data_IF_952459101360
#
_entry.id   IF_952459101360
#
_cell.length_a   1.000
_cell.length_b   1.000
_cell.length_c   1.000
_cell.angle_alpha   90.00
_cell.angle_beta   90.00
_cell.angle_gamma   90.00
#
_symmetry.space_group_name_H-M   'P 1'
#
loop_
_entity.id
_entity.type
_entity.pdbx_description
1 polymer ?
#
# COMPACT_ATOMS: atom_id res chain seq x y z
N UNK A 1 9.37 22.74 -33.57
CA UNK A 1 11.03 21.62 -33.83
C UNK A 1 11.06 20.38 -34.10
N UNK A 2 11.38 19.70 -34.87
CA UNK A 2 10.94 18.54 -35.20
C UNK A 2 11.34 17.52 -34.09
N UNK A 3 10.20 16.37 -34.13
CA UNK A 3 10.60 15.34 -32.88
C UNK A 3 11.87 14.33 -33.37
N UNK A 4 12.31 13.96 -32.64
CA UNK A 4 13.86 12.81 -32.73
C UNK A 4 13.08 11.73 -33.13
N UNK A 5 12.22 11.28 -32.54
CA UNK A 5 11.46 9.98 -32.73
C UNK A 5 9.99 9.84 -32.91
N UNK A 6 9.95 8.64 -33.54
CA UNK A 6 8.24 8.75 -33.58
C UNK A 6 7.75 7.75 -32.67
N UNK A 7 5.98 7.59 -32.16
CA UNK A 7 6.10 6.64 -31.47
C UNK A 7 6.06 5.44 -31.94
N UNK A 8 5.54 5.38 -33.52
CA UNK A 8 5.72 4.29 -33.90
C UNK A 8 6.89 3.15 -34.38
N UNK A 9 7.87 3.90 -34.36
CA UNK A 9 9.26 3.31 -34.17
C UNK A 9 9.42 3.04 -32.76
N UNK A 10 9.35 3.35 -32.11
CA UNK A 10 9.25 2.69 -30.42
C UNK A 10 8.35 1.73 -29.85
N UNK A 11 7.40 1.59 -30.71
CA UNK A 11 6.25 1.01 -30.36
C UNK A 11 6.58 -0.50 -31.46
N UNK A 12 7.08 -0.45 -32.71
CA UNK A 12 7.38 -1.33 -33.27
C UNK A 12 8.57 -2.29 -32.99
N UNK A 13 9.46 -1.15 -32.15
CA UNK A 13 11.18 -1.82 -31.98
C UNK A 13 10.55 -2.33 -30.42
N UNK A 14 9.27 -1.92 -29.37
CA UNK A 14 9.44 -2.99 -28.42
C UNK A 14 8.65 -4.45 -28.78
N UNK A 15 7.23 -4.19 -29.61
CA UNK A 15 6.77 -5.35 -30.43
C UNK A 15 7.66 -6.23 -30.55
N UNK A 16 8.33 -6.26 -31.46
CA UNK A 16 9.36 -6.89 -31.96
C UNK A 16 10.44 -7.61 -31.23
N UNK A 17 10.65 -7.25 -29.87
CA UNK A 17 11.62 -7.56 -28.71
C UNK A 17 12.51 -6.90 -28.65
N UNK A 18 12.99 -5.66 -29.57
CA UNK A 18 14.10 -4.99 -29.69
C UNK A 18 14.26 -4.15 -28.11
N UNK A 19 15.35 -4.00 -27.64
CA UNK A 19 15.84 -3.05 -26.60
C UNK A 19 15.73 -1.60 -27.19
N UNK A 20 14.58 -0.98 -26.09
CA UNK A 20 15.17 0.58 -26.30
C UNK A 20 15.98 1.53 -25.89
N UNK A 21 16.98 2.45 -26.81
CA UNK A 21 17.77 3.10 -26.27
C UNK A 21 17.38 3.92 -24.98
N UNK A 22 18.35 4.66 -24.01
CA UNK A 22 17.89 5.47 -23.37
C UNK A 22 17.65 6.56 -23.74
N UNK A 23 17.83 7.52 -24.85
CA UNK A 23 17.37 8.24 -25.58
C UNK A 23 15.74 8.46 -26.16
N UNK A 24 15.80 7.17 -26.66
CA UNK A 24 14.13 6.74 -27.05
C UNK A 24 13.37 6.46 -25.86
N UNK A 25 13.91 6.18 -24.81
CA UNK A 25 13.01 5.70 -23.19
C UNK A 25 13.08 7.27 -22.65
N UNK A 26 13.80 8.25 -22.82
CA UNK A 26 13.44 9.75 -21.89
C UNK A 26 12.58 10.28 -22.96
N UNK A 27 12.75 10.56 -24.73
CA UNK A 27 11.91 10.64 -25.18
C UNK A 27 10.58 10.20 -25.29
N UNK A 28 10.74 9.07 -25.21
CA UNK A 28 9.23 8.92 -24.98
C UNK A 28 8.18 9.39 -23.48
N UNK A 29 8.82 8.98 -22.56
CA UNK A 29 8.13 9.80 -21.23
C UNK A 29 8.24 11.04 -21.12
N UNK A 30 8.91 11.78 -22.07
CA UNK A 30 9.14 13.36 -21.70
C UNK A 30 7.80 13.52 -23.10
N UNK A 31 7.61 12.78 -24.25
CA UNK A 31 6.74 13.12 -25.16
C UNK A 31 5.09 12.66 -24.91
N UNK A 32 5.28 11.85 -24.08
CA UNK A 32 3.82 11.21 -23.46
C UNK A 32 3.40 12.57 -22.33
N UNK A 33 4.47 13.02 -21.66
CA UNK A 33 3.71 14.36 -20.16
C UNK A 33 3.06 14.77 -21.05
N UNK A 34 3.97 15.58 -22.28
CA UNK A 34 3.85 16.57 -23.11
C UNK A 34 2.69 16.60 -23.78
N UNK A 35 1.94 15.10 -24.45
CA UNK A 35 0.89 15.34 -24.87
C UNK A 35 1.25 14.98 -26.41
N UNK A 36 2.43 14.62 -26.81
CA UNK A 36 3.10 14.57 -27.91
C UNK A 36 2.68 13.31 -28.48
N UNK A 37 2.94 12.52 -27.86
CA UNK A 37 2.29 10.77 -27.91
C UNK A 37 0.99 10.77 -27.71
N UNK A 38 0.07 10.31 -28.51
CA UNK A 38 -1.52 10.27 -28.10
C UNK A 38 -1.60 9.16 -27.12
N UNK A 39 -2.95 8.76 -26.51
CA UNK A 39 -3.21 7.57 -25.29
C UNK A 39 -2.99 6.30 -25.88
N UNK A 40 -3.47 5.87 -27.39
CA UNK A 40 -3.77 5.23 -28.40
C UNK A 40 -2.51 4.41 -28.17
N UNK A 41 -1.42 5.12 -28.88
CA UNK A 41 -0.59 4.80 -28.89
C UNK A 41 1.07 4.48 -27.82
N UNK A 42 0.36 5.31 -26.72
CA UNK A 42 1.19 4.87 -25.72
C UNK A 42 0.47 3.30 -24.78
N UNK A 43 -1.00 3.70 -24.85
CA UNK A 43 -1.48 2.25 -25.01
C UNK A 43 -0.78 0.82 -25.56
N UNK A 44 -0.33 0.86 -27.08
CA UNK A 44 0.30 0.19 -27.88
C UNK A 44 1.43 -0.48 -27.51
N UNK A 45 2.45 0.76 -26.86
CA UNK A 45 3.82 0.50 -26.35
C UNK A 45 3.51 -0.20 -25.06
N UNK A 46 2.57 0.20 -24.01
CA UNK A 46 2.53 -0.31 -22.68
C UNK A 46 2.24 -1.63 -22.90
N UNK A 47 1.52 -2.31 -23.70
CA UNK A 47 0.97 -4.04 -23.78
C UNK A 47 1.97 -4.31 -24.72
N UNK A 48 3.16 -3.42 -25.58
CA UNK A 48 3.95 -4.37 -25.83
C UNK A 48 5.00 -4.49 -24.33
N UNK A 49 4.76 -3.70 -24.09
CA UNK A 49 5.91 -4.21 -22.59
C UNK A 49 5.72 -5.22 -21.75
N UNK A 50 4.17 -4.91 -21.72
CA UNK A 50 3.71 -5.90 -20.60
C UNK A 50 3.73 -7.70 -21.17
N UNK A 51 3.63 -7.86 -22.77
CA UNK A 51 4.23 -8.92 -23.35
C UNK A 51 5.30 -9.40 -23.72
N UNK A 52 6.30 -8.47 -23.59
CA UNK A 52 7.51 -8.73 -24.05
C UNK A 52 8.36 -8.42 -22.97
N UNK A 53 8.38 -7.74 -21.74
CA UNK A 53 9.39 -7.34 -20.74
C UNK A 53 10.33 -5.96 -21.23
N UNK A 54 10.60 -5.79 -20.20
CA UNK A 54 11.67 -4.89 -19.95
C UNK A 54 12.97 -5.56 -19.22
N UNK A 55 14.21 -5.19 -19.80
CA UNK A 55 15.78 -5.17 -19.19
C UNK A 55 16.03 -4.16 -18.12
N UNK A 56 16.80 -4.44 -17.25
CA UNK A 56 16.93 -3.73 -15.77
C UNK A 56 17.60 -2.46 -16.18
N UNK A 57 17.97 -2.41 -17.53
CA UNK A 57 18.58 -1.14 -17.86
C UNK A 57 17.62 -0.51 -18.41
N UNK A 58 16.73 -0.81 -19.17
CA UNK A 58 15.06 -0.11 -19.75
C UNK A 58 14.43 0.30 -18.36
N UNK A 59 14.38 -0.32 -17.38
CA UNK A 59 13.40 -0.24 -16.06
C UNK A 59 13.90 0.70 -15.85
N UNK A 60 15.27 0.70 -15.50
CA UNK A 60 16.17 1.87 -14.68
C UNK A 60 16.07 3.30 -15.53
N UNK A 61 15.88 3.41 -16.81
CA UNK A 61 16.03 4.41 -17.15
C UNK A 61 14.27 5.35 -17.61
N UNK A 62 13.96 4.26 -17.50
CA UNK A 62 12.34 4.69 -17.66
C UNK A 62 12.17 4.87 -16.15
N UNK A 63 12.26 5.07 -15.26
CA UNK A 63 12.03 5.19 -13.91
C UNK A 63 12.86 6.55 -13.80
N UNK A 64 14.28 6.57 -14.31
CA UNK A 64 14.88 7.87 -14.14
C UNK A 64 14.19 9.13 -15.18
N UNK A 65 13.82 8.65 -16.19
CA UNK A 65 12.91 9.69 -16.84
C UNK A 65 11.55 10.31 -16.36
N UNK A 66 10.99 9.08 -15.52
CA UNK A 66 9.59 9.39 -14.52
C UNK A 66 10.02 10.48 -13.45
N UNK A 67 11.39 10.23 -12.94
CA UNK A 67 11.81 11.05 -11.37
C UNK A 67 12.30 12.65 -12.21
N UNK A 68 12.63 12.73 -13.54
CA UNK A 68 12.84 13.75 -14.03
C UNK A 68 11.78 14.92 -14.66
N UNK A 69 10.62 14.07 -14.78
CA UNK A 69 9.07 14.47 -15.06
C UNK A 69 8.87 15.77 -14.08
N UNK A 70 9.31 15.54 -12.96
CA UNK A 70 8.75 16.42 -11.58
C UNK A 70 9.52 16.87 -10.77
N UNK A 71 9.54 17.08 -9.76
CA UNK A 71 10.42 17.79 -8.44
C UNK A 71 10.78 16.44 -7.20
N UNK A 72 12.20 16.83 -7.17
CA UNK A 72 12.18 16.24 -6.06
C UNK A 72 12.59 16.65 -4.83
N UNK A 73 12.11 15.80 -4.04
CA UNK A 73 12.05 16.77 -2.44
C UNK A 73 13.34 16.25 -2.18
N UNK A 74 13.46 17.62 -0.72
CA UNK A 74 14.88 17.18 0.02
C UNK A 74 14.46 17.28 1.71
N UNK A 75 15.05 16.63 2.60
CA UNK A 75 14.65 16.68 4.07
C UNK A 75 16.13 17.13 4.50
N UNK A 76 17.37 17.89 4.20
CA UNK A 76 18.05 18.47 4.37
C UNK A 76 18.18 19.12 5.57
N UNK A 77 16.96 19.86 5.62
CA UNK A 77 16.91 20.70 7.00
C UNK A 77 15.93 20.04 8.37
N UNK A 78 16.05 18.46 8.44
CA UNK A 78 15.86 17.76 9.35
C UNK A 78 17.23 17.43 9.69
N UNK A 79 16.82 17.06 11.60
CA UNK A 79 18.16 16.60 11.82
C UNK A 79 18.77 15.31 12.84
N UNK A 80 17.60 14.62 11.73
CA UNK A 80 17.59 12.99 11.90
C UNK A 80 17.35 12.33 10.44
N UNK A 81 18.06 11.32 10.23
CA UNK A 81 17.84 10.66 8.88
C UNK A 81 16.37 10.04 8.54
N UNK A 82 15.98 10.26 7.25
CA UNK A 82 14.70 9.74 6.71
C UNK A 82 14.56 8.87 5.84
N UNK A 83 13.30 7.52 6.34
CA UNK A 83 12.64 6.55 5.77
C UNK A 83 11.29 6.24 6.12
N UNK A 84 10.81 5.44 4.41
CA UNK A 84 10.06 5.39 4.04
C UNK A 84 9.80 3.83 4.36
N UNK A 85 7.89 3.53 3.87
CA UNK A 85 7.98 2.35 3.68
C UNK A 85 6.99 2.17 2.12
N UNK A 86 7.21 1.66 1.78
CA UNK A 86 5.88 1.21 0.61
C UNK A 86 5.26 -0.19 0.76
N UNK A 87 4.05 -0.62 0.65
CA UNK A 87 3.43 -1.48 0.38
C UNK A 87 2.47 -1.66 -0.91
N UNK A 88 2.62 -2.70 -1.72
CA UNK A 88 2.09 -2.94 -2.82
C UNK A 88 0.45 -2.76 -2.27
N UNK A 89 0.09 -3.14 -1.50
CA UNK A 89 -1.74 -2.94 -0.86
C UNK A 89 -1.69 -4.01 -0.40
N UNK A 90 -3.22 -4.07 0.31
CA UNK A 90 -3.68 -5.70 0.71
C UNK A 90 -5.01 -5.38 0.93
N UNK A 91 -5.75 -6.55 1.98
CA UNK A 91 -6.79 -6.21 2.51
C UNK A 91 -6.75 -6.14 3.75
N UNK A 92 -7.13 -5.28 4.28
CA UNK A 92 -7.01 -4.85 5.86
C UNK A 92 -5.44 -4.91 6.69
N UNK A 93 -4.43 -4.05 4.96
CA UNK A 93 -3.13 -3.57 5.45
C UNK A 93 -3.25 -2.03 6.03
N UNK A 94 -3.17 -1.92 7.26
CA UNK A 94 -3.18 -0.64 7.83
C UNK A 94 -1.83 -0.57 8.59
N UNK A 95 -0.88 -1.17 8.50
CA UNK A 95 0.69 -1.42 9.09
C UNK A 95 0.92 0.07 8.80
N UNK A 96 1.09 0.52 7.55
CA UNK A 96 1.34 2.40 7.64
C UNK A 96 1.14 2.76 8.89
N UNK A 97 -0.08 3.10 9.32
CA UNK A 97 -0.65 3.75 10.13
C UNK A 97 -0.33 3.57 11.72
N UNK A 98 -0.05 2.61 12.35
CA UNK A 98 1.48 2.26 13.51
C UNK A 98 2.27 2.09 13.15
N UNK A 99 2.79 2.15 11.71
CA UNK A 99 4.31 2.28 12.04
C UNK A 99 4.94 3.29 11.73
N UNK A 100 4.23 4.19 10.90
CA UNK A 100 5.05 6.02 10.80
C UNK A 100 5.23 6.65 12.27
N UNK A 101 4.39 6.43 13.24
CA UNK A 101 4.29 7.08 14.35
C UNK A 101 5.23 6.41 15.16
N UNK A 102 5.37 4.86 15.24
CA UNK A 102 6.82 4.23 15.87
C UNK A 102 7.69 4.48 15.22
N UNK A 103 8.10 4.24 14.25
CA UNK A 103 9.48 4.57 13.95
C UNK A 103 9.76 5.89 14.32
N UNK A 104 9.03 6.89 14.22
CA UNK A 104 9.26 8.26 14.42
C UNK A 104 10.05 8.42 16.14
N UNK A 105 8.62 7.94 16.68
CA UNK A 105 8.96 7.12 18.24
C UNK A 105 10.54 7.10 18.58
N UNK A 106 11.09 6.41 17.59
CA UNK A 106 12.58 6.01 17.51
C UNK A 106 13.56 6.51 16.82
N UNK A 107 13.27 7.65 16.89
CA UNK A 107 14.30 8.74 16.19
C UNK A 107 14.31 9.05 14.62
N UNK A 108 14.29 8.07 13.90
CA UNK A 108 13.57 8.69 12.74
C UNK A 108 12.72 9.62 11.79
N UNK A 109 12.86 10.44 11.17
CA UNK A 109 11.93 11.14 10.32
C UNK A 109 11.30 9.86 9.19
N UNK A 110 9.67 10.09 9.33
CA UNK A 110 8.95 9.43 8.44
C UNK A 110 8.03 10.31 7.02
N UNK A 111 8.50 10.81 5.99
CA UNK A 111 7.73 11.34 5.24
C UNK A 111 6.85 10.84 4.30
N UNK A 112 5.79 9.89 5.07
CA UNK A 112 5.33 9.11 4.22
C UNK A 112 3.97 9.24 3.36
N UNK A 113 4.51 9.14 2.04
CA UNK A 113 3.25 9.46 0.97
C UNK A 113 2.68 8.26 0.70
N UNK A 114 1.54 8.26 0.57
CA UNK A 114 0.45 7.27 0.82
C UNK A 114 -0.72 7.46 -0.42
N UNK A 115 -1.39 6.61 -0.83
CA UNK A 115 -2.14 6.68 -1.87
C UNK A 115 -4.05 6.11 -1.57
N UNK A 116 -4.58 6.49 -2.17
CA UNK A 116 -5.58 5.73 -1.92
C UNK A 116 -6.26 4.56 -2.28
N UNK A 117 -7.48 3.76 -2.43
CA UNK A 117 -7.70 2.19 -2.19
C UNK A 117 -8.18 2.54 -3.76
N UNK A 118 -7.44 1.13 -4.10
CA UNK A 118 -8.16 1.08 -5.68
C UNK A 118 -8.58 -0.61 -5.49
N UNK A 119 -10.01 -0.53 -6.04
CA UNK A 119 -10.65 -2.05 -6.27
C UNK A 119 -10.30 -2.79 -4.43
N UNK A 120 -9.92 -3.78 -4.45
CA UNK A 120 -10.98 -4.65 -3.51
C UNK A 120 -9.50 -4.23 -2.52
N UNK A 121 -8.35 -2.80 -2.45
CA UNK A 121 -7.49 -3.06 -1.50
C UNK A 121 -7.61 -1.38 -0.65
N UNK A 122 -7.62 -1.22 0.66
CA UNK A 122 -7.98 0.04 1.27
C UNK A 122 -6.70 0.21 0.95
N UNK A 123 -7.52 1.66 0.67
CA UNK A 123 -5.97 3.08 0.74
C UNK A 123 -6.02 3.91 2.07
N UNK A 124 -4.11 4.14 2.18
CA UNK A 124 -3.82 4.73 3.80
C UNK A 124 -4.92 5.96 4.00
N UNK A 125 -5.11 6.75 2.74
CA UNK A 125 -5.79 8.11 3.13
C UNK A 125 -7.11 8.06 3.31
N UNK A 126 -7.73 6.85 2.87
CA UNK A 126 -9.27 6.74 2.83
C UNK A 126 -9.46 6.63 4.38
N UNK A 127 -8.62 6.13 4.99
CA UNK A 127 -8.73 5.34 6.68
C UNK A 127 -8.53 6.40 7.25
N UNK A 128 -7.30 7.15 6.64
CA UNK A 128 -7.31 8.63 7.91
C UNK A 128 -8.21 9.43 7.50
N UNK A 129 -9.16 9.95 6.43
CA UNK A 129 -10.14 10.39 6.31
C UNK A 129 -11.37 10.57 7.37
N UNK A 130 -11.72 8.92 8.02
CA UNK A 130 -12.38 8.89 8.77
C UNK A 130 -12.17 9.57 9.93
N UNK A 131 -10.84 9.84 10.51
CA UNK A 131 -11.11 10.98 11.39
C UNK A 131 -11.08 12.24 10.74
N UNK A 132 -11.80 12.98 11.59
CA UNK A 132 -12.76 14.38 11.60
C UNK A 132 -11.73 15.43 12.00
N UNK A 133 -11.76 15.66 10.32
CA UNK A 133 -10.75 17.70 9.99
C UNK A 133 -9.34 17.02 9.65
N UNK A 134 -9.47 15.59 9.57
CA UNK A 134 -7.85 15.30 8.82
C UNK A 134 -7.68 15.79 7.48
N UNK A 135 -6.83 16.37 7.51
CA UNK A 135 -6.19 16.51 6.03
C UNK A 135 -5.01 15.99 5.08
N UNK A 136 -5.19 14.93 3.61
CA UNK A 136 -4.86 14.24 3.21
C UNK A 136 -3.59 15.35 2.34
N UNK A 137 -4.46 16.25 2.09
CA UNK A 137 -3.03 16.85 0.90
C UNK A 137 -2.68 18.28 1.75
N UNK A 138 -1.29 18.08 1.50
CA UNK A 138 -0.49 19.22 2.20
C UNK A 138 0.28 19.48 1.67
N UNK A 139 1.25 20.97 1.17
CA UNK A 139 1.70 21.32 0.75
C UNK A 139 3.45 21.24 1.26
N UNK A 140 4.18 21.07 0.31
CA UNK A 140 6.01 20.76 0.99
C UNK A 140 6.40 21.63 2.09
N UNK A 141 6.20 23.33 1.96
CA UNK A 141 5.77 23.55 4.00
C UNK A 141 5.30 23.16 4.97
N UNK A 142 4.14 22.63 4.24
CA UNK A 142 2.57 22.19 5.98
C UNK A 142 3.74 20.86 5.91
N UNK A 143 4.37 19.65 4.81
CA UNK A 143 4.82 18.22 5.18
C UNK A 143 5.94 18.77 6.08
N UNK A 144 6.92 19.65 5.83
CA UNK A 144 7.85 19.92 6.48
C UNK A 144 8.19 20.61 7.78
N UNK A 145 6.79 21.10 8.18
CA UNK A 145 6.74 21.50 9.41
C UNK A 145 6.04 20.53 10.49
N UNK A 146 5.12 19.51 10.02
CA UNK A 146 4.74 18.22 10.40
C UNK A 146 5.48 17.35 10.75
N UNK A 147 6.62 17.47 10.07
CA UNK A 147 7.91 16.07 10.32
C UNK A 147 8.61 17.12 11.00
N UNK A 148 8.63 17.98 11.11
CA UNK A 148 9.64 18.85 12.03
C UNK A 148 9.07 18.82 13.44
N UNK A 149 7.47 19.10 13.67
CA UNK A 149 7.28 18.71 14.98
C UNK A 149 6.88 17.28 15.73
N UNK A 150 6.38 16.69 14.64
CA UNK A 150 5.85 15.02 14.78
C UNK A 150 6.83 14.37 14.75
N UNK A 151 7.76 14.29 14.05
CA UNK A 151 8.70 13.39 13.26
C UNK A 151 8.54 12.34 12.04
N UNK A 152 6.86 12.17 11.99
CA UNK A 152 6.33 11.30 10.80
C UNK A 152 5.13 12.27 10.37
N UNK A 153 4.70 12.03 9.20
CA UNK A 153 3.32 12.48 8.38
C UNK A 153 3.27 11.52 7.18
N UNK A 154 1.88 11.61 7.11
CA UNK A 154 1.27 10.46 6.50
C UNK A 154 0.20 11.97 5.31
N UNK A 155 0.86 11.55 4.19
CA UNK A 155 -0.03 12.63 3.46
C UNK A 155 -0.17 12.32 1.80
N UNK A 156 -1.08 12.89 0.97
CA UNK A 156 -0.76 12.38 -0.69
C UNK A 156 0.29 12.82 -1.14
N UNK A 157 0.96 12.15 -2.60
CA UNK A 157 1.52 13.10 -2.78
C UNK A 157 1.40 14.48 -3.64
N UNK A 158 2.46 15.51 -3.63
CA UNK A 158 1.48 16.61 -4.40
C UNK A 158 1.69 16.21 -6.36
N UNK A 159 1.23 17.33 -6.37
CA UNK A 159 0.92 17.05 -8.10
C UNK A 159 2.21 17.09 -8.77
N UNK A 160 3.21 17.85 -8.26
CA UNK A 160 4.87 18.31 -8.71
C UNK A 160 5.33 16.52 -8.75
N UNK A 161 5.28 15.74 -8.07
CA UNK A 161 6.14 14.33 -7.81
C UNK A 161 5.92 13.63 -8.91
N UNK A 162 6.61 12.90 -9.75
CA UNK A 162 6.53 12.03 -11.23
C UNK A 162 5.64 12.41 -11.55
N UNK A 163 5.03 13.34 -12.49
CA UNK A 163 3.65 13.25 -13.11
C UNK A 163 3.77 12.54 -14.43
N UNK A 164 4.74 12.31 -14.90
CA UNK A 164 4.80 11.43 -15.74
C UNK A 164 4.25 9.95 -15.44
N UNK A 165 4.37 8.97 -13.87
CA UNK A 165 3.77 8.68 -13.55
C UNK A 165 2.52 8.35 -13.68
N UNK A 166 1.68 9.41 -12.59
CA UNK A 166 0.17 9.67 -12.68
C UNK A 166 -0.23 9.76 -14.38
N UNK A 167 0.39 10.42 -14.90
CA UNK A 167 -0.53 10.41 -16.22
C UNK A 167 -0.72 8.59 -17.01
N UNK A 168 1.01 8.09 -16.51
CA UNK A 168 0.54 6.53 -17.46
C UNK A 168 0.06 5.87 -16.51
N UNK A 169 -0.07 6.16 -15.15
CA UNK A 169 -0.87 4.97 -13.89
C UNK A 169 -1.85 4.85 -14.71
N UNK A 170 -2.72 6.05 -14.92
CA UNK A 170 -4.04 6.20 -14.91
C UNK A 170 -4.69 5.71 -16.36
N UNK A 171 -3.45 5.91 -17.13
CA UNK A 171 -3.99 4.99 -18.44
C UNK A 171 -3.95 3.49 -18.33
N UNK A 172 -2.80 2.86 -18.07
CA UNK A 172 -2.64 1.30 -17.18
C UNK A 172 -4.23 1.26 -16.77
N UNK A 173 -4.69 1.68 -15.61
CA UNK A 173 -5.64 1.49 -15.13
C UNK A 173 -6.87 1.11 -15.97
N UNK A 174 -6.99 1.69 -17.19
CA UNK A 174 -8.33 1.45 -18.36
C UNK A 174 -7.92 0.45 -19.55
N UNK A 175 -6.27 -0.17 -19.31
CA UNK A 175 -5.63 -0.60 -20.66
C UNK A 175 -5.59 -1.69 -20.42
N UNK A 176 -5.77 -2.54 -19.16
CA UNK A 176 -4.84 -3.85 -18.62
C UNK A 176 -3.83 -4.19 -18.80
N UNK A 177 -2.72 -3.01 -18.72
CA UNK A 177 -1.55 -3.27 -18.52
C UNK A 177 -0.57 -2.82 -16.99
N UNK A 178 -1.44 -2.96 -16.02
CA UNK A 178 -0.98 -2.50 -14.52
C UNK A 178 -0.28 -3.47 -13.60
N UNK A 179 -0.57 -4.66 -14.35
CA UNK A 179 0.42 -6.04 -13.85
C UNK A 179 1.59 -5.64 -14.26
N UNK A 180 2.19 -5.02 -15.59
CA UNK A 180 3.92 -5.30 -16.04
C UNK A 180 4.28 -5.20 -14.79
N UNK A 181 5.27 -6.22 -14.65
CA UNK A 181 6.50 -5.75 -13.44
C UNK A 181 7.56 -4.73 -13.70
N UNK A 182 8.08 -4.51 -15.15
CA UNK A 182 8.74 -3.45 -15.12
C UNK A 182 8.35 -2.12 -14.70
N UNK A 183 6.77 -1.98 -15.01
CA UNK A 183 6.06 -0.51 -15.18
C UNK A 183 5.29 -0.59 -13.56
N UNK A 184 5.04 -1.49 -12.54
CA UNK A 184 4.82 -1.92 -11.27
C UNK A 184 6.18 -0.88 -10.30
N UNK A 185 7.07 -1.60 -10.82
CA UNK A 185 8.25 -1.03 -10.19
C UNK A 185 9.47 0.12 -10.44
N UNK A 186 8.71 0.65 -11.54
CA UNK A 186 9.26 2.18 -12.18
C UNK A 186 8.12 2.89 -11.89
N UNK A 187 6.56 2.68 -11.42
CA UNK A 187 5.79 3.77 -10.97
C UNK A 187 6.04 4.09 -9.58
N UNK A 188 6.15 2.73 -8.61
CA UNK A 188 6.48 2.53 -7.41
C UNK A 188 7.88 3.65 -6.96
N UNK A 189 8.74 3.68 -7.73
CA UNK A 189 10.09 3.38 -7.61
C UNK A 189 10.83 4.97 -7.77
N UNK A 190 10.01 5.27 -9.13
CA UNK A 190 10.03 7.07 -9.20
C UNK A 190 9.14 7.69 -8.05
N UNK A 191 8.15 7.39 -7.88
CA UNK A 191 7.69 8.54 -6.42
C UNK A 191 8.56 8.48 -5.54
N UNK A 192 9.01 7.52 -4.97
CA UNK A 192 9.24 6.85 -3.55
C UNK A 192 11.12 7.51 -3.78
N UNK A 193 11.74 7.07 -5.03
CA UNK A 193 13.35 8.45 -5.01
C UNK A 193 12.83 9.28 -4.84
N UNK A 194 12.07 10.19 -5.96
CA UNK A 194 11.49 11.72 -5.82
C UNK A 194 11.53 12.23 -4.63
N UNK A 195 10.85 11.47 -3.71
CA UNK A 195 10.42 11.91 -2.44
C UNK A 195 11.74 11.99 -1.30
N UNK A 196 12.57 11.79 -1.85
CA UNK A 196 14.03 12.03 -1.79
C UNK A 196 14.31 11.39 0.02
N UNK A 197 14.05 10.48 0.73
CA UNK A 197 14.02 9.84 1.53
C UNK A 197 15.67 9.24 1.51
N UNK A 198 16.33 9.11 2.44
CA UNK A 198 17.60 8.55 2.84
C UNK A 198 17.59 6.85 2.72
N UNK A 199 16.73 6.17 3.46
CA UNK A 199 16.30 4.84 3.08
C UNK A 199 14.50 4.45 2.53
N UNK A 200 14.77 3.31 2.35
CA UNK A 200 13.11 2.83 2.03
C UNK A 200 13.14 0.98 2.11
N UNK A 201 11.83 0.79 2.76
CA UNK A 201 11.41 -0.33 3.15
C UNK A 201 10.25 -0.46 2.37
N UNK A 202 10.48 -1.70 1.45
CA UNK A 202 9.40 -1.84 0.24
C UNK A 202 8.44 -3.21 1.40
N UNK A 203 7.12 -3.94 1.76
CA UNK A 203 6.56 -4.57 2.17
C UNK A 203 5.52 -4.97 0.34
N UNK A 204 6.22 -6.05 0.29
CA UNK A 204 5.61 -7.01 -1.16
C UNK A 204 4.63 -7.93 -0.84
N UNK A 205 3.29 -7.26 -1.00
CA UNK A 205 2.44 -8.32 -0.71
C UNK A 205 2.08 -9.70 -1.72
N UNK A 206 2.20 -10.86 -1.02
CA UNK A 206 1.75 -11.53 -2.04
C UNK A 206 0.48 -12.92 -1.42
N UNK A 207 -0.57 -13.32 -2.43
CA UNK A 207 -1.38 -14.12 -1.94
C UNK A 207 -2.77 -13.42 -3.02
N UNK A 208 -3.81 -14.49 -2.71
CA UNK A 208 -5.24 -13.94 -2.79
C UNK A 208 -5.61 -12.44 -3.08
N UNK A 209 -5.59 -11.69 -2.15
CA UNK A 209 -5.76 -10.66 -1.96
C UNK A 209 -4.78 -9.64 -1.97
N UNK A 210 -3.42 -10.06 -2.71
CA UNK A 210 -2.33 -8.72 -2.97
C UNK A 210 -2.63 -8.95 -4.77
N UNK A 211 -2.44 -7.65 -4.84
CA UNK A 211 -1.63 -7.72 -6.86
C UNK A 211 -0.95 -8.99 -7.28
N UNK A 212 0.28 -9.30 -6.57
CA UNK A 212 1.11 -10.34 -6.98
C UNK A 212 0.51 -11.39 -6.06
N UNK A 213 -0.01 -12.55 -6.89
CA UNK A 213 -0.94 -13.62 -6.52
C UNK A 213 0.47 -14.53 -6.20
N UNK A 214 1.01 -14.52 -7.24
CA UNK A 214 2.72 -15.96 -7.11
C UNK A 214 3.66 -14.87 -6.13
N UNK A 215 4.18 -15.87 -4.90
CA UNK A 215 5.66 -15.48 -4.56
C UNK A 215 6.70 -15.31 -5.31
N UNK A 216 6.46 -15.84 -6.38
CA UNK A 216 7.79 -15.95 -7.23
C UNK A 216 7.99 -14.98 -7.80
N UNK A 217 6.35 -13.79 -8.31
CA UNK A 217 6.79 -12.82 -8.95
C UNK A 217 6.91 -11.47 -8.35
N UNK A 218 6.57 -11.24 -6.89
CA UNK A 218 6.25 -10.94 -5.89
C UNK A 218 7.83 -10.69 -5.31
N UNK A 219 8.72 -12.18 -5.55
CA UNK A 219 9.91 -11.71 -5.11
C UNK A 219 10.22 -11.14 -6.22
N UNK A 220 10.43 -11.39 -7.25
CA UNK A 220 10.87 -10.93 -8.87
C UNK A 220 10.56 -9.11 -8.39
N UNK A 221 9.60 -8.70 -8.41
CA UNK A 221 9.01 -7.11 -8.09
C UNK A 221 9.98 -6.58 -7.24
N UNK A 222 9.76 -7.64 -6.55
CA UNK A 222 10.64 -6.99 -4.95
C UNK A 222 12.30 -6.56 -4.95
N UNK A 223 12.84 -7.55 -6.05
CA UNK A 223 14.59 -7.56 -6.38
C UNK A 223 14.89 -6.22 -7.33
N UNK A 224 13.61 -6.74 -8.13
CA UNK A 224 13.90 -5.37 -8.96
C UNK A 224 13.86 -3.76 -8.55
N UNK A 225 12.95 -3.80 -7.52
CA UNK A 225 12.94 -2.34 -6.72
C UNK A 225 13.78 -2.40 -6.15
N UNK A 226 14.71 -3.35 -5.40
CA UNK A 226 15.63 -2.70 -4.21
C UNK A 226 16.46 -2.87 -5.41
N UNK A 227 16.73 -3.41 -6.77
CA UNK A 227 18.14 -2.38 -7.60
C UNK A 227 17.43 -1.36 -8.06
N UNK A 228 16.50 -1.00 -8.21
CA UNK A 228 16.21 0.26 -8.60
C UNK A 228 16.54 1.63 -7.82
N UNK A 229 16.36 1.02 -6.18
CA UNK A 229 16.38 1.85 -5.21
C UNK A 229 18.37 1.79 -4.97
N UNK A 230 19.31 0.81 -4.97
CA UNK A 230 20.71 0.90 -4.82
C UNK A 230 21.22 2.06 -6.08
N UNK A 231 20.73 1.73 -7.39
CA UNK A 231 21.39 2.53 -8.77
C UNK A 231 20.49 3.85 -8.27
N UNK A 232 20.01 4.16 -8.05
CA UNK A 232 19.39 5.98 -7.16
C UNK A 232 20.34 5.96 -5.99
N UNK A 233 20.99 5.67 -5.48
CA UNK A 233 21.73 5.53 -4.13
C UNK A 233 20.45 5.65 -2.91
N UNK A 234 19.46 5.11 -2.46
CA UNK A 234 18.64 4.86 -1.56
C UNK A 234 19.33 3.35 -0.92
N UNK A 235 19.45 3.37 -0.09
CA UNK A 235 19.11 2.87 0.85
C UNK A 235 18.04 1.70 0.74
N UNK A 236 17.98 0.88 0.47
CA UNK A 236 16.59 -0.21 0.04
C UNK A 236 16.54 -1.37 -0.03
N UNK A 237 15.52 -2.14 1.11
CA UNK A 237 15.11 -3.29 1.23
C UNK A 237 14.19 -3.87 1.13
N UNK A 238 13.30 -4.97 1.36
CA UNK A 238 12.39 -5.29 1.14
C UNK A 238 12.08 -6.60 1.50
N UNK A 239 10.48 -7.35 2.33
CA UNK A 239 9.92 -8.10 2.44
C UNK A 239 9.02 -8.66 1.60
N UNK A 240 8.89 -9.53 1.31
CA UNK A 240 7.48 -10.39 1.06
C UNK A 240 7.02 -11.03 1.96
N UNK A 241 5.98 -10.19 2.15
CA UNK A 241 4.82 -10.88 2.77
C UNK A 241 3.15 -11.26 2.36
N UNK A 242 2.51 -12.16 3.53
CA UNK A 242 1.29 -12.75 3.31
C UNK A 242 0.39 -12.09 2.56
N UNK A 243 -0.87 -12.05 2.33
CA UNK A 243 -1.50 -11.75 2.17
C UNK A 243 -2.73 -12.49 1.18
N UNK A 244 -2.95 -13.46 1.54
CA UNK A 244 -3.84 -14.70 1.69
C UNK A 244 -4.93 -14.70 2.51
N UNK A 245 -4.65 -14.47 3.69
CA UNK A 245 -5.81 -14.04 4.61
C UNK A 245 -5.47 -12.40 4.77
N UNK A 246 -6.87 -11.95 5.26
CA UNK A 246 -6.78 -10.77 5.64
C UNK A 246 -5.70 -9.98 6.61
N UNK A 247 -5.44 -8.91 7.18
CA UNK A 247 -4.59 -8.50 8.02
C UNK A 247 -5.37 -7.64 9.40
N UNK A 248 -4.91 -8.71 10.21
CA UNK A 248 -5.97 -7.55 11.38
C UNK A 248 -7.11 -8.79 11.18
N UNK A 249 -7.85 -8.07 12.53
CA UNK A 249 -9.45 -8.42 12.47
C UNK A 249 -10.21 -7.68 11.87
N UNK A 250 -10.21 -6.64 10.93
CA UNK A 250 -10.84 -5.32 10.46
C UNK A 250 -10.07 -5.14 8.74
N UNK A 251 -11.39 -4.95 7.62
CA UNK A 251 -11.35 -4.36 6.61
C UNK A 251 -12.47 -3.31 6.20
N UNK A 252 -11.94 -2.16 6.02
CA UNK A 252 -12.81 -1.13 6.22
C UNK A 252 -11.90 0.20 6.76
N UNK A 253 -12.71 1.59 6.35
CA UNK A 253 -12.20 2.63 6.56
C UNK A 253 -11.42 3.24 8.06
N UNK A 254 -12.84 3.54 8.80
CA UNK A 254 -12.70 3.61 10.47
C UNK A 254 -12.94 2.51 11.61
N UNK A 255 -12.62 1.48 10.45
CA UNK A 255 -12.66 0.05 11.28
C UNK A 255 -11.00 0.00 11.37
N UNK A 256 -10.17 -0.04 10.45
CA UNK A 256 -8.81 -0.27 10.68
C UNK A 256 -8.41 1.39 11.17
N UNK A 257 -8.99 2.47 11.36
CA UNK A 257 -8.13 2.73 12.34
C UNK A 257 -8.86 2.58 13.69
N UNK A 258 -9.49 2.39 14.25
CA UNK A 258 -10.19 1.71 15.87
C UNK A 258 -8.63 0.70 15.79
N UNK A 259 -8.74 -0.75 15.27
CA UNK A 259 -7.61 -1.67 14.87
C UNK A 259 -5.92 -0.49 15.44
N UNK A 260 -5.66 0.15 14.79
CA UNK A 260 -4.92 0.80 14.25
C UNK A 260 -4.61 1.81 15.83
N UNK A 261 -5.56 2.19 16.55
CA UNK A 261 -5.45 2.66 18.17
C UNK A 261 -4.98 1.69 19.01
N UNK A 262 -5.60 0.64 18.78
CA UNK A 262 -5.58 -0.86 19.81
C UNK A 262 -3.83 -1.14 19.48
N UNK A 263 -3.07 -1.20 18.55
CA UNK A 263 -2.54 -1.51 18.13
C UNK A 263 -1.19 -0.40 19.07
N UNK A 264 -1.38 1.11 18.62
CA UNK A 264 -0.46 2.14 19.28
C UNK A 264 -1.12 2.22 20.76
N UNK A 265 -1.71 1.60 21.32
CA UNK A 265 -2.01 1.47 22.78
C UNK A 265 -0.86 -0.27 23.36
N UNK A 266 -0.63 -0.68 22.76
CA UNK A 266 0.31 -1.83 22.86
C UNK A 266 -0.31 -3.39 22.86
N UNK A 267 -1.97 -3.09 22.34
CA UNK A 267 -2.60 -4.58 21.92
C UNK A 267 -2.70 -4.72 20.44
N UNK A 268 -3.89 -5.14 20.09
CA UNK A 268 -4.58 -5.32 18.77
C UNK A 268 -3.99 -6.98 18.27
N UNK A 269 -4.22 -7.04 16.93
CA UNK A 269 -4.10 -8.39 16.64
C UNK A 269 -2.47 -9.06 16.29
N UNK A 270 -1.85 -9.93 16.44
CA UNK A 270 -0.78 -10.55 16.44
C UNK A 270 0.06 -10.25 15.26
N UNK A 271 -0.61 -10.25 14.28
CA UNK A 271 -0.12 -10.07 12.89
C UNK A 271 0.21 -9.14 12.61
N UNK A 272 -0.64 -7.91 13.10
CA UNK A 272 -0.62 -6.92 12.62
C UNK A 272 0.95 -6.34 13.16
N UNK A 273 0.90 -6.48 14.63
CA UNK A 273 1.70 -6.48 16.08
C UNK A 273 2.41 -6.75 15.12
N UNK A 274 3.20 -7.97 14.83
CA UNK A 274 4.59 -8.79 14.85
C UNK A 274 5.46 -7.89 13.34
N UNK A 275 4.51 -7.95 12.15
CA UNK A 275 4.37 -6.83 10.83
C UNK A 275 4.94 -5.95 11.32
N UNK A 276 4.10 -4.68 12.07
CA UNK A 276 4.73 -3.27 12.49
C UNK A 276 5.98 -3.56 13.23
N UNK A 277 6.23 -4.45 14.00
CA UNK A 277 7.67 -4.15 14.91
C UNK A 277 8.94 -4.82 13.46
N UNK A 278 8.77 -5.71 12.70
CA UNK A 278 9.54 -6.56 11.81
C UNK A 278 9.81 -5.26 11.11
N UNK A 279 8.71 -4.44 10.30
CA UNK A 279 9.44 -3.60 9.04
C UNK A 279 9.77 -2.17 10.12
N UNK A 280 9.55 -1.92 11.21
CA UNK A 280 9.85 -0.52 11.93
C UNK A 280 11.42 -1.56 12.40
N UNK A 281 11.65 -2.50 12.35
CA UNK A 281 13.21 -2.88 12.70
C UNK A 281 14.15 -2.49 11.23
N UNK A 282 13.27 -2.99 10.41
CA UNK A 282 14.07 -2.60 8.86
C UNK A 282 14.03 -1.37 8.55
N UNK A 283 13.06 -0.20 9.31
CA UNK A 283 13.73 0.84 8.86
C UNK A 283 14.42 1.43 9.42
N UNK A 284 14.37 1.25 11.00
CA UNK A 284 15.59 1.70 11.35
C UNK A 284 17.12 1.52 11.13
N UNK A 285 17.16 -0.17 11.15
CA UNK A 285 18.59 -0.95 10.67
C UNK A 285 18.78 -0.03 9.13
N UNK A 286 17.67 0.36 8.62
CA UNK A 286 18.20 0.74 7.01
C UNK A 286 19.23 2.38 6.90
N UNK A 287 18.69 3.02 7.57
CA UNK A 287 19.38 4.64 8.14
C UNK A 287 19.88 4.01 9.31
N UNK A 288 20.54 2.92 10.18
CA UNK A 288 21.63 2.98 10.87
C UNK A 288 21.57 3.50 12.71
N UNK A 289 19.70 3.59 12.47
CA UNK A 289 19.61 4.08 14.29
C UNK A 289 19.58 2.65 15.04
N UNK A 290 19.73 3.12 16.41
CA UNK A 290 20.02 2.42 17.46
C UNK A 290 19.17 3.00 18.33
N UNK A 291 17.93 2.72 18.23
CA UNK A 291 16.67 3.14 19.11
C UNK A 291 17.14 3.19 20.67
N UNK A 292 16.70 4.09 21.35
CA UNK A 292 17.35 4.30 23.06
C UNK A 292 16.09 3.63 23.66
N UNK A 293 15.02 3.22 22.84
CA UNK A 293 13.54 2.22 23.18
C UNK A 293 13.60 1.73 22.46
N UNK A 294 13.64 0.28 22.58
CA UNK A 294 13.00 -0.46 21.37
C UNK A 294 11.37 -0.80 20.59
N UNK A 295 11.41 -0.67 19.44
CA UNK A 295 9.85 -0.41 18.80
C UNK A 295 8.83 -1.05 19.62
N UNK A 296 9.05 -2.44 20.21
CA UNK A 296 8.15 -3.19 20.89
C UNK A 296 8.08 -2.58 22.36
N UNK A 297 9.05 -1.67 22.72
CA UNK A 297 8.38 -0.87 24.22
C UNK A 297 8.09 0.28 23.80
N UNK A 298 8.38 1.08 22.39
CA UNK A 298 7.64 2.54 22.40
C UNK A 298 5.96 2.21 21.72
N UNK A 299 5.78 1.24 21.81
CA UNK A 299 4.09 0.59 21.87
C UNK A 299 3.80 0.41 22.85
N UNK A 300 4.09 -0.09 23.93
CA UNK A 300 4.00 -0.66 24.86
C UNK A 300 3.98 0.61 25.70
N UNK A 301 4.73 1.55 25.71
CA UNK A 301 4.81 2.62 26.97
C UNK A 301 4.01 4.00 26.51
N UNK A 302 3.51 4.04 25.11
CA UNK A 302 2.69 5.25 24.58
C UNK A 302 3.66 6.09 23.98
N UNK A 303 4.71 6.09 23.75
CA UNK A 303 5.67 6.68 22.85
C UNK A 303 5.21 6.93 21.12
N UNK A 304 4.46 5.77 20.88
CA UNK A 304 4.12 5.83 19.57
C UNK A 304 3.00 6.28 19.22
N UNK A 305 1.91 5.86 20.34
CA UNK A 305 0.41 6.91 20.20
C UNK A 305 0.49 8.67 20.66
N UNK A 306 1.77 9.08 21.50
CA UNK A 306 1.79 10.49 21.42
C UNK A 306 1.88 10.64 20.11
N UNK A 307 2.97 10.04 19.29
CA UNK A 307 3.52 10.68 17.96
C UNK A 307 2.70 10.75 16.98
N UNK A 308 1.71 9.61 16.98
CA UNK A 308 0.19 9.43 16.27
C UNK A 308 -0.44 10.72 16.62
N UNK A 309 -1.07 10.61 18.14
CA UNK A 309 -1.90 12.11 18.31
C UNK A 309 -1.35 13.42 18.00
N UNK A 310 -0.25 13.59 17.76
CA UNK A 310 0.56 14.71 17.62
C UNK A 310 0.35 15.13 15.93
N UNK A 311 0.77 14.31 15.14
CA UNK A 311 0.93 14.05 13.92
C UNK A 311 -0.89 14.37 13.34
N UNK A 312 -1.59 13.81 13.92
CA UNK A 312 -2.89 13.73 13.44
C UNK A 312 -3.56 15.13 13.88
N UNK A 313 -3.16 15.87 14.90
CA UNK A 313 -3.74 17.01 15.25
C UNK A 313 -2.73 18.18 14.64
N UNK A 314 -1.78 18.04 14.18
CA UNK A 314 -0.94 18.85 13.24
C UNK A 314 -1.45 18.74 11.88
N UNK A 315 -2.11 17.90 11.21
CA UNK A 315 -2.55 17.59 10.34
C UNK A 315 -4.46 18.05 9.87
N UNK A 316 -4.73 18.66 10.90
CA UNK A 316 -5.89 19.55 11.81
C UNK A 316 -7.27 17.96 11.91
N UNK A 317 -6.71 16.77 11.71
CA UNK A 317 -7.56 15.97 12.55
C UNK A 317 -8.08 16.15 14.45
N UNK A 318 -8.59 15.48 14.85
CA UNK A 318 -9.90 15.63 16.00
C UNK A 318 -9.77 14.13 16.35
N UNK A 319 -8.19 13.90 17.57
CA UNK A 319 -8.27 12.95 18.21
C UNK A 319 -9.46 12.54 18.99
N UNK A 320 -10.60 13.04 19.49
CA UNK A 320 -11.25 12.89 20.34
C UNK A 320 -12.99 12.65 19.98
N UNK A 321 -12.82 13.00 18.90
CA UNK A 321 -13.92 12.85 17.81
C UNK A 321 -14.54 11.32 17.43
N UNK A 322 -15.81 11.36 17.64
CA UNK A 322 -15.76 9.65 17.59
C UNK A 322 -15.51 8.92 16.08
N UNK A 323 -15.15 7.73 15.89
CA UNK A 323 -15.04 7.51 14.45
C UNK A 323 -16.17 7.19 13.80
N UNK A 324 -16.73 7.25 12.55
CA UNK A 324 -18.05 6.97 11.71
C UNK A 324 -18.16 5.49 12.16
N UNK A 325 -19.24 5.34 11.95
CA UNK A 325 -19.82 3.66 12.66
C UNK A 325 -21.08 3.60 11.54
N UNK A 326 -21.53 2.59 10.80
CA UNK A 326 -22.34 2.00 9.69
C UNK A 326 -23.50 1.91 10.52
N UNK A 327 -24.71 2.34 10.12
CA UNK A 327 -26.15 2.26 10.38
C UNK A 327 -26.79 0.90 10.50
N UNK A 328 -25.82 -0.21 9.85
CA UNK A 328 -26.26 -1.49 9.81
C UNK A 328 -25.54 -2.33 9.64
N UNK A 329 -25.68 -3.50 10.40
CA UNK A 329 -24.71 -4.77 10.63
C UNK A 329 -25.71 -5.90 10.16
N UNK A 330 -24.78 -6.79 9.68
CA UNK A 330 -25.21 -8.28 9.25
C UNK A 330 -23.94 -9.51 10.12
N UNK A 331 -24.43 -10.39 10.76
CA UNK A 331 -23.57 -11.51 10.95
C UNK A 331 -23.38 -13.15 10.05
N UNK A 332 -22.44 -13.14 10.02
CA UNK A 332 -21.66 -14.44 8.74
C UNK A 332 -21.50 -15.35 10.04
N UNK A 333 -22.04 -16.47 9.72
CA UNK A 333 -22.18 -17.41 10.91
C UNK A 333 -21.52 -18.90 10.84
N UNK A 334 -20.72 -19.49 11.49
CA UNK A 334 -20.20 -21.12 11.00
C UNK A 334 -21.34 -21.61 11.00
N UNK A 335 -21.27 -22.32 9.99
CA UNK A 335 -21.88 -23.68 9.35
C UNK A 335 -22.02 -24.86 9.86
N UNK A 336 -21.13 -25.08 10.46
CA UNK A 336 -20.67 -26.34 11.39
C UNK A 336 -19.82 -25.93 12.18
N UNK A 337 -19.34 -26.92 13.26
CA UNK A 337 -18.55 -26.97 13.86
C UNK A 337 -17.21 -27.64 13.60
N UNK A 338 -15.60 -27.12 14.06
CA UNK A 338 -14.45 -27.70 13.46
C UNK A 338 -13.20 -26.42 13.41
N UNK A 339 -12.26 -26.62 12.66
CA UNK A 339 -11.19 -25.69 12.71
C UNK A 339 -11.40 -24.83 11.83
N UNK A 340 -11.07 -23.52 11.66
CA UNK A 340 -11.61 -22.83 10.39
C UNK A 340 -10.08 -22.61 9.47
N UNK A 341 -9.98 -23.21 8.29
CA UNK A 341 -8.83 -23.72 8.02
C UNK A 341 -8.38 -22.66 6.92
N UNK A 342 -9.42 -21.92 6.21
CA UNK A 342 -9.00 -21.15 5.34
C UNK A 342 -9.89 -19.35 5.38
N UNK A 343 -9.95 -18.13 4.76
CA UNK A 343 -10.11 -17.08 4.84
C UNK A 343 -9.48 -15.80 3.60
N UNK A 344 -10.33 -16.30 3.06
CA UNK A 344 -9.87 -16.00 1.47
C UNK A 344 -9.89 -14.21 1.87
N UNK A 345 -8.56 -13.74 1.57
CA UNK A 345 -8.32 -11.74 1.59
C UNK A 345 -8.71 -11.21 0.09
N UNK A 346 -8.45 -12.06 -0.95
CA UNK A 346 -9.67 -11.05 -1.61
C UNK A 346 -11.22 -11.40 -2.02
N UNK A 347 -12.04 -12.32 -1.27
CA UNK A 347 -13.30 -12.51 -1.06
C UNK A 347 -13.37 -11.26 -0.18
N UNK A 348 -12.96 -11.36 1.04
CA UNK A 348 -13.01 -10.71 2.03
C UNK A 348 -12.81 -9.04 1.69
N UNK A 349 -12.15 -8.95 1.11
CA UNK A 349 -11.38 -7.47 0.06
C UNK A 349 -12.65 -7.19 -0.73
N UNK A 350 -13.17 -7.57 -1.58
CA UNK A 350 -14.09 -6.96 -2.57
C UNK A 350 -15.90 -7.32 -1.84
N UNK A 351 -15.72 -8.11 -0.64
CA UNK A 351 -16.98 -7.75 -0.20
C UNK A 351 -16.86 -6.65 0.94
N UNK A 352 -15.91 -6.22 1.62
CA UNK A 352 -15.71 -4.74 2.09
C UNK A 352 -16.25 -3.58 0.88
N UNK A 353 -15.01 -3.92 0.05
CA UNK A 353 -15.51 -2.39 -1.46
C UNK A 353 -17.34 -2.94 -1.89
N UNK A 354 -17.94 -3.69 -1.77
CA UNK A 354 -19.42 -3.41 -2.13
C UNK A 354 -19.64 -3.63 -1.31
N UNK A 355 -19.61 -2.94 0.03
CA UNK A 355 -20.16 -2.87 1.67
C UNK A 355 -20.33 -1.24 1.25
N UNK A 356 -19.21 -0.44 0.71
CA UNK A 356 -19.23 0.91 0.32
C UNK A 356 -17.75 1.59 0.90
N UNK A 357 -16.82 0.49 1.34
CA UNK A 357 -15.17 1.28 1.93
C UNK A 357 -14.61 1.20 1.17
N UNK A 358 -14.81 1.22 -0.31
CA UNK A 358 -13.79 0.96 -1.42
C UNK A 358 -14.44 1.79 -2.36
N UNK A 359 -13.90 3.18 -3.49
CA UNK A 359 -14.59 3.19 -4.42
C UNK A 359 -14.97 2.38 -5.49
N UNK A 360 -15.94 2.53 -6.74
CA UNK A 360 -16.56 1.82 -7.48
C UNK A 360 -16.05 2.76 -8.85
N UNK A 361 -16.02 4.13 -8.61
CA UNK A 361 -15.17 5.03 -9.87
C UNK A 361 -14.91 6.03 -9.15
N UNK A 362 -13.83 6.81 -9.76
CA UNK A 362 -13.35 8.05 -9.18
C UNK A 362 -14.15 9.21 -8.50
N UNK A 363 -13.68 9.61 -7.40
CA UNK A 363 -14.72 11.11 -7.05
C UNK A 363 -15.74 9.92 -6.02
N UNK A 364 -15.94 8.81 -5.89
CA UNK A 364 -17.20 8.37 -5.34
C UNK A 364 -17.07 8.52 -3.76
N UNK A 365 -17.95 8.93 -3.02
CA UNK A 365 -17.85 9.27 -1.60
C UNK A 365 -17.92 7.57 -0.67
N UNK A 366 -17.11 7.63 0.01
CA UNK A 366 -17.01 6.36 0.61
C UNK A 366 -18.26 6.24 2.01
N UNK A 367 -18.47 5.04 2.36
CA UNK A 367 -18.95 5.30 3.45
C UNK A 367 -17.94 4.92 4.72
N UNK A 368 -17.76 5.56 5.41
CA UNK A 368 -16.19 5.72 6.26
C UNK A 368 -16.53 4.34 7.30
N UNK A 369 -18.09 4.17 7.56
CA UNK A 369 -18.08 3.30 8.68
C UNK A 369 -18.30 2.04 8.49
N UNK A 370 -17.99 1.49 6.87
CA UNK A 370 -18.37 0.30 6.37
C UNK A 370 -17.37 -0.19 6.38
N UNK A 371 -17.46 -1.76 6.05
CA UNK A 371 -16.48 -2.97 6.11
C UNK A 371 -17.13 -4.10 6.81
N UNK A 372 -15.84 -5.04 7.24
CA UNK A 372 -15.67 -6.27 8.01
C UNK A 372 -14.63 -6.20 9.38
N UNK A 373 -15.75 -6.61 9.82
CA UNK A 373 -15.04 -7.57 11.28
C UNK A 373 -14.75 -8.67 11.17
N UNK A 374 -13.82 -9.18 11.73
CA UNK A 374 -13.02 -10.70 11.73
C UNK A 374 -13.06 -11.09 12.72
N UNK A 375 -13.92 -12.20 13.24
CA UNK A 375 -14.14 -13.03 14.79
C UNK A 375 -13.41 -14.03 14.71
N UNK A 376 -12.79 -14.71 13.60
CA UNK A 376 -11.95 -16.00 13.41
C UNK A 376 -11.37 -16.63 12.46
N UNK A 377 -9.94 -16.78 12.52
CA UNK A 377 -9.28 -17.02 11.94
C UNK A 377 -8.36 -17.89 11.44
N UNK A 378 -8.13 -18.66 10.59
CA UNK A 378 -7.59 -19.92 9.70
C UNK A 378 -6.55 -19.93 11.70
N UNK A 379 -7.09 -21.30 12.08
CA UNK A 379 -6.33 -22.26 13.07
C UNK A 379 -7.04 -21.98 14.21
N UNK A 380 -8.23 -21.15 14.11
CA UNK A 380 -9.69 -20.84 15.19
C UNK A 380 -10.19 -22.24 15.10
N UNK A 381 -10.71 -22.25 16.70
CA UNK A 381 -11.99 -23.72 16.77
C UNK A 381 -13.20 -22.93 17.01
N UNK A 382 -13.83 -23.24 15.88
CA UNK A 382 -15.47 -22.81 15.95
C UNK A 382 -16.32 -23.58 15.70
N UNK A 383 -17.66 -23.34 16.72
CA UNK A 383 -19.04 -24.02 17.17
C UNK A 383 -20.15 -23.29 16.00
N UNK A 384 -20.96 -24.50 15.44
CA UNK A 384 -22.00 -24.11 14.41
C UNK A 384 -22.86 -22.74 15.21
N UNK A 385 -23.29 -22.15 14.52
CA UNK A 385 -24.03 -20.66 14.65
C UNK A 385 -23.04 -19.46 15.18
N UNK A 386 -21.58 -19.64 15.60
CA UNK A 386 -20.35 -19.15 15.96
C UNK A 386 -20.61 -17.84 14.91
N UNK A 387 -20.46 -16.39 15.15
CA UNK A 387 -20.02 -15.49 14.61
C UNK A 387 -18.43 -15.57 13.94
N UNK A 388 -18.57 -15.63 12.61
CA UNK A 388 -16.93 -15.60 11.74
C UNK A 388 -17.07 -14.09 11.04
N UNK A 389 -17.41 -13.74 10.74
CA UNK A 389 -17.94 -11.90 10.17
C UNK A 389 -18.46 -10.94 10.37
N UNK A 390 -18.41 -10.11 10.50
CA UNK A 390 -19.47 -9.04 11.22
C UNK A 390 -19.68 -8.08 9.36
N UNK A 391 -20.66 -7.65 8.87
CA UNK A 391 -20.40 -6.98 7.80
C UNK A 391 -21.22 -5.55 8.39
N UNK A 392 -20.66 -4.48 8.04
CA UNK A 392 -21.12 -3.19 8.29
C UNK A 392 -21.24 -2.18 7.12
N UNK A 393 -22.24 -1.65 6.72
CA UNK A 393 -23.56 -0.56 6.02
C UNK A 393 -23.86 0.25 5.89
N UNK A 394 -23.58 1.55 5.33
CA UNK A 394 -25.19 2.43 5.62
C UNK A 394 -26.46 2.02 5.00
N UNK A 395 -26.14 1.55 3.83
CA UNK A 395 -27.04 0.82 2.95
C UNK A 395 -27.49 -0.88 3.41
N UNK A 396 -29.02 -1.10 3.54
CA UNK A 396 -28.85 -2.62 3.61
C UNK A 396 -29.00 -3.13 1.87
N UNK A 397 -29.37 -2.70 1.19
CA UNK A 397 -29.42 -3.18 -0.01
C UNK A 397 -27.78 -3.42 -0.71
N UNK A 398 -26.93 -3.51 -0.17
CA UNK A 398 -25.23 -3.47 -0.31
C UNK A 398 -25.21 -4.98 0.37
N UNK A 399 -25.59 -5.17 1.38
CA UNK A 399 -25.26 -6.87 2.24
C UNK A 399 -25.40 -8.18 1.14
N UNK A 400 -26.31 -7.96 0.12
CA UNK A 400 -26.72 -9.17 -0.82
C UNK A 400 -25.61 -9.29 -1.47
N UNK A 401 -25.36 -8.39 -2.32
CA UNK A 401 -23.90 -7.92 -3.60
C UNK A 401 -22.46 -8.58 -2.26
N UNK A 402 -22.45 -8.38 -1.16
CA UNK A 402 -21.29 -8.38 -0.37
C UNK A 402 -21.56 -9.75 0.06
N UNK A 403 -22.48 -10.63 0.33
CA UNK A 403 -22.27 -12.21 0.54
C UNK A 403 -22.19 -12.55 -0.88
N UNK A 404 -22.19 -12.78 -1.38
CA UNK A 404 -22.49 -13.01 -2.89
C UNK A 404 -20.72 -13.08 -2.98
N UNK A 405 -19.93 -11.93 -2.65
CA UNK A 405 -18.65 -12.32 -2.62
C UNK A 405 -17.94 -13.02 -1.73
N UNK A 406 -18.64 -13.27 -0.21
CA UNK A 406 -18.24 -13.95 0.65
C UNK A 406 -18.04 -15.85 0.00
N UNK A 407 -19.38 -15.92 -1.02
CA UNK A 407 -19.24 -17.61 -1.06
C UNK A 407 -18.18 -18.48 -1.55
N UNK A 408 -17.83 -19.21 -0.80
CA UNK A 408 -16.52 -19.81 -0.28
C UNK A 408 -15.20 -18.99 0.02
N UNK A 409 -15.49 -18.17 0.85
CA UNK A 409 -14.66 -16.89 1.46
C UNK A 409 -14.05 -17.91 2.56
N UNK A 410 -14.30 -18.62 3.35
CA UNK A 410 -13.65 -19.79 4.32
C UNK A 410 -14.16 -20.97 4.47
N UNK A 411 -13.31 -21.95 5.05
CA UNK A 411 -13.88 -23.77 5.00
C UNK A 411 -13.63 -23.80 6.44
N UNK A 412 -14.45 -24.58 6.84
CA UNK A 412 -14.20 -25.07 8.45
C UNK A 412 -13.86 -27.05 7.83
N UNK A 413 -13.11 -27.18 8.74
CA UNK A 413 -12.95 -28.92 8.66
C UNK A 413 -12.71 -29.46 10.26
N UNK A 414 -11.75 -30.29 10.10
CA UNK A 414 -11.48 -31.22 11.31
C UNK A 414 -10.44 -30.48 12.32
N UNK A 415 -10.55 -30.76 13.18
CA UNK A 415 -9.86 -29.99 14.68
C UNK A 415 -8.17 -30.72 13.92
N UNK A 416 -7.75 -31.39 13.02
CA UNK A 416 -6.57 -31.99 12.61
C UNK A 416 -6.31 -31.72 11.60
N UNK A 417 -7.15 -31.09 10.79
CA UNK A 417 -6.49 -31.00 9.32
C UNK A 417 -5.59 -29.37 9.40
N UNK A 418 -4.95 -29.83 8.13
CA UNK A 418 -3.79 -28.17 7.90
C UNK A 418 -4.55 -27.25 7.89
N UNK A 419 -4.19 -26.12 8.57
CA UNK A 419 -4.02 -24.79 7.89
C UNK A 419 -3.53 -24.46 6.91
N UNK A 420 -4.29 -24.17 5.74
CA UNK A 420 -3.85 -23.19 4.56
C UNK A 420 -3.51 -21.56 4.72
N UNK A 421 -2.03 -21.49 5.05
CA UNK A 421 -2.18 -19.81 4.79
C UNK A 421 -0.86 -20.16 4.32
N UNK A 422 0.04 -18.87 4.14
CA UNK A 422 1.64 -18.19 3.90
C UNK A 422 1.78 -18.02 5.27
N UNK A 423 3.75 -18.23 5.24
CA UNK A 423 3.94 -17.85 6.67
C UNK A 423 3.83 -16.11 6.77
N UNK A 424 4.07 -15.09 7.56
CA UNK A 424 3.50 -13.94 7.27
C UNK A 424 4.91 -13.16 6.64
N UNK A 425 5.90 -13.54 6.92
CA UNK A 425 6.90 -13.11 6.05
C UNK A 425 7.47 -14.52 5.02
N UNK A 426 7.23 -14.35 3.84
CA UNK A 426 8.02 -15.32 2.97
C UNK A 426 9.73 -15.17 2.30
N UNK A 427 10.04 -14.13 2.18
CA UNK A 427 11.30 -13.80 1.92
C UNK A 427 11.73 -12.17 2.41
N UNK A 428 13.01 -11.95 2.92
CA UNK A 428 13.63 -10.93 3.07
C UNK A 428 14.88 -10.54 1.59
N UNK A 429 15.10 -9.69 1.53
CA UNK A 429 15.69 -9.04 0.33
C UNK A 429 16.70 -7.51 0.87
N UNK A 430 17.84 -7.57 0.75
CA UNK A 430 18.80 -6.45 0.88
C UNK A 430 19.10 -6.34 -0.11
N UNK A 431 19.63 -4.98 -0.62
CA UNK A 431 20.56 -4.37 -1.72
C UNK A 431 21.80 -3.85 -1.36
#
# INVERSE_FOLDING_TARGET
MSERFTAVEIISAKRDKYELSDQQIDWTVDAYTRGVIADEQMSALLMAILLNGMNSREISRWTDAMIASGEKMSWSMLDRPTVDKHSTGGVGDKITLPLAPLVAACGAAVPQLSGRGLGHTGGTLDKLESIKGWKASLSNNEMLKVIQECGAVICAAGAGLAPADKKLYALRDVTGTVEAIPLIASSIMSKKIAEGTSALVLDVKTGSGAFMSDPKDAALLARTMVDLGKRAGVSTRALVTAMDVPLGLTAGNSLEIRETLEVLAGGGPSDVVELTLLLANEMLDAVGIKPKVSPADALKNGMAMDVWRKMIKAQGGDNDAPLPVAKEKIEIKADSSGKLLTLDALKVGISAWRLGAGRQKQGEVLQLGAGIEIHAKPGDIVKVGQKILTLHSDEVARFDRAKDALVGAFSIGGVDDPIKRLPLVIERIEG
#
